data_IF_436431564493
#
_entry.id   IF_436431564493
#
_cell.length_a   1.000
_cell.length_b   1.000
_cell.length_c   1.000
_cell.angle_alpha   90.00
_cell.angle_beta   90.00
_cell.angle_gamma   90.00
#
_symmetry.space_group_name_H-M   'P 1'
#
loop_
_entity.id
_entity.type
_entity.pdbx_description
1 polymer ?
#
# COMPACT_ATOMS: atom_id res chain seq x y z
N UNK A 1 -1.58 -61.74 -10.45
CA UNK A 1 -0.45 -60.57 -10.59
C UNK A 1 -1.22 -59.49 -10.62
N UNK A 2 -1.95 -58.56 -9.83
CA UNK A 2 -1.98 -57.21 -10.41
C UNK A 2 -1.39 -56.06 -9.20
N UNK A 3 -0.74 -56.46 -8.35
CA UNK A 3 -0.26 -55.55 -7.25
C UNK A 3 1.05 -55.50 -7.30
N UNK A 4 1.44 -55.17 -8.34
CA UNK A 4 3.09 -54.68 -8.91
C UNK A 4 2.97 -53.13 -9.66
N UNK A 5 2.09 -52.78 -10.40
CA UNK A 5 1.71 -51.75 -11.20
C UNK A 5 1.86 -50.64 -10.53
N UNK A 6 0.63 -50.46 -9.19
CA UNK A 6 0.84 -48.98 -8.84
C UNK A 6 1.81 -48.66 -8.07
N UNK A 7 2.98 -49.63 -7.50
CA UNK A 7 4.19 -48.99 -6.57
C UNK A 7 5.26 -48.24 -7.70
N UNK A 8 5.01 -48.25 -9.25
CA UNK A 8 6.09 -47.99 -9.82
C UNK A 8 5.79 -46.50 -10.43
N UNK A 9 4.49 -45.88 -9.97
CA UNK A 9 4.11 -44.26 -10.44
C UNK A 9 4.39 -43.72 -9.12
N UNK A 10 4.38 -44.55 -8.14
CA UNK A 10 4.56 -43.45 -6.82
C UNK A 10 6.24 -42.83 -6.52
N UNK A 11 6.57 -44.09 -7.09
CA UNK A 11 8.18 -43.88 -6.82
C UNK A 11 8.89 -42.72 -8.24
N UNK A 12 7.88 -42.53 -9.25
CA UNK A 12 8.63 -41.84 -10.37
C UNK A 12 8.63 -40.39 -10.07
N UNK A 13 7.34 -40.36 -9.37
CA UNK A 13 7.35 -38.89 -8.30
C UNK A 13 8.32 -38.20 -8.06
N UNK A 14 9.28 -38.60 -7.24
CA UNK A 14 10.36 -37.88 -6.64
C UNK A 14 11.72 -37.48 -7.75
N UNK A 15 11.19 -37.69 -9.19
CA UNK A 15 12.92 -37.68 -9.94
C UNK A 15 12.40 -36.10 -10.67
N UNK A 16 11.01 -35.64 -10.31
CA UNK A 16 11.03 -34.33 -10.99
C UNK A 16 11.26 -32.85 -10.03
N UNK A 17 11.87 -31.74 -10.42
CA UNK A 17 12.07 -30.65 -9.39
C UNK A 17 10.55 -30.38 -9.75
N UNK A 18 10.16 -30.54 -7.66
CA UNK A 18 8.59 -29.74 -7.31
C UNK A 18 8.62 -28.30 -7.94
N UNK A 19 7.19 -28.00 -8.80
CA UNK A 19 7.23 -27.01 -9.36
C UNK A 19 6.15 -26.27 -8.76
N UNK A 20 6.68 -24.71 -7.98
CA UNK A 20 4.94 -24.64 -7.30
C UNK A 20 5.16 -23.03 -8.50
N UNK A 21 3.88 -22.61 -8.60
CA UNK A 21 3.07 -21.08 -8.88
C UNK A 21 2.44 -20.54 -7.55
N UNK A 22 3.69 -19.25 -8.35
CA UNK A 22 3.23 -18.39 -7.09
C UNK A 22 2.13 -16.87 -8.45
N UNK A 23 1.16 -16.98 -7.70
CA UNK A 23 0.45 -15.95 -8.19
C UNK A 23 0.63 -14.10 -7.54
N UNK A 24 1.30 -13.58 -8.20
CA UNK A 24 1.69 -12.07 -7.45
C UNK A 24 3.05 -11.83 -6.97
N UNK A 25 3.53 -10.74 -7.61
CA UNK A 25 4.95 -10.63 -7.46
C UNK A 25 5.22 -9.49 -5.88
N UNK A 26 4.15 -9.79 -5.17
CA UNK A 26 4.21 -8.51 -4.05
C UNK A 26 5.85 -9.01 -3.13
N UNK A 27 5.71 -8.26 -1.89
CA UNK A 27 6.32 -9.26 -0.71
C UNK A 27 6.06 -10.43 -0.27
N UNK A 28 4.62 -10.60 -0.31
CA UNK A 28 3.95 -11.89 0.16
C UNK A 28 4.58 -13.34 -0.60
N UNK A 29 4.70 -13.07 -2.25
CA UNK A 29 4.77 -14.13 -2.96
C UNK A 29 6.29 -14.30 -3.18
N UNK A 30 7.72 -12.90 -2.78
CA UNK A 30 8.87 -13.02 -2.97
C UNK A 30 8.90 -13.50 -1.38
N UNK A 31 8.75 -13.31 -0.38
CA UNK A 31 9.32 -14.21 0.63
C UNK A 31 9.05 -15.71 0.86
N UNK A 32 7.99 -16.01 -0.03
CA UNK A 32 7.84 -17.37 0.17
C UNK A 32 8.91 -18.56 -0.67
N UNK A 33 9.35 -17.38 -2.37
CA UNK A 33 10.58 -17.82 -3.22
C UNK A 33 11.70 -17.93 -2.18
N UNK A 34 11.83 -16.75 -0.98
CA UNK A 34 13.51 -17.19 -0.22
C UNK A 34 13.11 -18.19 0.77
N UNK A 35 12.49 -18.59 0.77
CA UNK A 35 12.31 -19.96 2.26
C UNK A 35 12.42 -21.90 2.26
N UNK A 36 12.39 -21.33 0.76
CA UNK A 36 12.42 -22.93 -0.14
C UNK A 36 13.38 -23.32 -1.48
N UNK A 37 13.36 -24.62 -1.15
CA UNK A 37 14.41 -25.33 -2.51
C UNK A 37 13.92 -25.47 -3.73
N UNK A 38 12.45 -25.49 -4.38
CA UNK A 38 11.61 -25.83 -5.15
C UNK A 38 11.84 -24.65 -6.24
N UNK A 39 11.43 -24.61 -7.86
CA UNK A 39 11.02 -24.38 -8.84
C UNK A 39 9.87 -23.61 -8.78
N UNK A 40 10.05 -22.17 -8.49
CA UNK A 40 8.91 -21.25 -8.65
C UNK A 40 8.97 -20.42 -10.13
N UNK A 41 7.38 -20.55 -10.82
CA UNK A 41 7.28 -19.16 -11.41
C UNK A 41 6.43 -18.41 -10.90
N UNK A 42 6.43 -16.98 -10.83
CA UNK A 42 5.87 -15.60 -10.44
C UNK A 42 5.40 -14.88 -11.46
N UNK A 43 3.66 -14.92 -11.11
CA UNK A 43 2.68 -14.36 -12.27
C UNK A 43 2.70 -13.04 -12.05
N UNK A 44 3.07 -12.18 -12.23
CA UNK A 44 2.00 -10.73 -12.49
C UNK A 44 1.49 -10.21 -13.97
N UNK A 45 0.46 -9.58 -13.15
CA UNK A 45 -0.42 -8.60 -13.91
C UNK A 45 0.69 -7.10 -13.78
N UNK A 46 0.27 -7.06 -15.27
CA UNK A 46 0.68 -5.45 -15.62
C UNK A 46 -0.37 -4.71 -15.94
N UNK A 47 -0.69 -3.67 -15.56
CA UNK A 47 -1.83 -2.28 -15.66
C UNK A 47 -2.62 -2.53 -16.89
N UNK A 48 -3.31 -1.53 -17.63
CA UNK A 48 -3.99 -1.67 -18.88
C UNK A 48 -3.22 -2.12 -20.25
N UNK A 49 -3.67 -3.12 -20.64
CA UNK A 49 -3.00 -3.46 -22.02
C UNK A 49 -2.27 -2.92 -23.14
N UNK A 50 -1.77 -1.95 -22.75
CA UNK A 50 -0.89 -1.36 -23.96
C UNK A 50 0.01 -2.29 -24.50
N UNK A 51 -0.25 -2.97 -25.66
CA UNK A 51 0.76 -3.87 -26.53
C UNK A 51 1.40 -4.91 -26.02
N UNK A 52 1.90 -4.77 -24.52
CA UNK A 52 2.98 -5.14 -24.18
C UNK A 52 2.59 -6.84 -24.39
N UNK A 53 3.88 -7.48 -24.74
CA UNK A 53 4.23 -9.05 -24.55
C UNK A 53 4.39 -9.71 -23.65
N UNK A 54 4.17 -10.78 -23.29
CA UNK A 54 4.28 -11.81 -22.37
C UNK A 54 6.07 -11.45 -22.07
N UNK A 55 6.27 -10.95 -21.24
CA UNK A 55 8.09 -10.25 -20.50
C UNK A 55 8.50 -11.72 -19.98
N UNK A 56 9.28 -12.85 -20.45
CA UNK A 56 10.21 -13.70 -19.53
C UNK A 56 11.15 -12.92 -19.52
N UNK A 57 11.53 -12.51 -18.00
CA UNK A 57 12.81 -11.18 -17.67
C UNK A 57 12.40 -10.43 -16.26
N UNK A 58 13.54 -10.11 -15.98
CA UNK A 58 14.24 -9.60 -14.76
C UNK A 58 12.52 -8.66 -13.82
N UNK A 59 12.94 -9.10 -12.54
CA UNK A 59 11.89 -8.62 -11.19
C UNK A 59 12.01 -7.49 -11.21
N UNK A 60 11.22 -6.11 -11.83
CA UNK A 60 11.77 -4.93 -11.21
C UNK A 60 10.57 -4.57 -10.60
N UNK A 61 11.08 -4.67 -9.31
CA UNK A 61 10.00 -3.88 -8.16
C UNK A 61 10.62 -2.41 -7.99
N UNK A 62 9.50 -1.57 -7.30
CA UNK A 62 9.85 -0.46 -7.00
C UNK A 62 9.51 0.01 -5.49
N UNK A 63 10.56 -0.44 -4.41
CA UNK A 63 10.33 -0.60 -2.93
C UNK A 63 11.74 -0.22 -2.47
N UNK A 64 12.36 -0.12 -1.60
CA UNK A 64 13.66 -0.42 -0.70
C UNK A 64 13.95 -1.69 -0.45
N UNK A 65 12.87 -2.53 -0.38
CA UNK A 65 13.41 -4.16 0.32
C UNK A 65 13.95 -4.65 -1.84
N UNK A 66 14.00 -3.92 -2.48
CA UNK A 66 14.03 -4.26 -3.94
C UNK A 66 15.63 -5.13 -3.81
N UNK A 67 16.52 -5.03 -2.83
CA UNK A 67 17.39 -5.10 -3.14
C UNK A 67 17.54 -6.98 -2.61
N UNK A 68 17.09 -7.39 -1.71
CA UNK A 68 17.38 -8.82 -1.11
C UNK A 68 16.20 -9.57 -2.06
N UNK A 69 14.92 -8.91 -2.25
CA UNK A 69 14.14 -9.05 -3.39
C UNK A 69 14.62 -9.79 -5.27
N UNK A 70 15.47 -8.47 -5.53
CA UNK A 70 16.17 -8.72 -7.03
C UNK A 70 17.23 -10.00 -6.75
N UNK A 71 17.49 -10.37 -5.40
CA UNK A 71 18.53 -11.42 -5.60
C UNK A 71 17.86 -12.45 -5.35
N UNK A 72 16.60 -12.95 -4.46
CA UNK A 72 16.03 -13.33 -4.78
C UNK A 72 15.18 -13.88 -5.86
N UNK A 73 14.62 -13.35 -7.26
CA UNK A 73 14.28 -13.11 -8.09
C UNK A 73 15.30 -13.59 -9.47
N UNK A 74 16.27 -13.50 -9.33
CA UNK A 74 17.80 -13.75 -9.91
C UNK A 74 17.90 -15.33 -10.07
N UNK A 75 17.56 -16.03 -8.51
CA UNK A 75 17.87 -16.70 -8.59
C UNK A 75 17.28 -18.13 -9.60
N UNK A 76 18.31 -18.74 -10.30
CA UNK A 76 18.03 -19.93 -11.31
C UNK A 76 17.04 -20.74 -11.28
N UNK A 77 16.33 -21.07 -9.81
CA UNK A 77 15.40 -21.27 -9.75
C UNK A 77 13.79 -20.95 -9.58
N UNK A 78 13.79 -19.34 -9.54
CA UNK A 78 12.59 -18.97 -9.85
C UNK A 78 12.71 -18.22 -11.28
N UNK A 79 11.78 -18.66 -12.08
CA UNK A 79 11.30 -18.05 -13.50
C UNK A 79 10.38 -16.92 -13.38
N UNK A 80 10.70 -15.31 -13.82
CA UNK A 80 9.50 -14.70 -13.57
C UNK A 80 8.34 -14.47 -15.33
N UNK A 81 7.23 -14.95 -15.12
CA UNK A 81 6.41 -14.33 -16.17
C UNK A 81 5.50 -13.28 -15.68
N UNK A 82 5.91 -11.70 -16.43
CA UNK A 82 5.21 -11.16 -16.43
C UNK A 82 4.09 -10.71 -17.52
N UNK A 83 3.50 -9.43 -17.11
CA UNK A 83 2.40 -9.49 -18.09
C UNK A 83 1.40 -10.35 -18.67
N UNK A 84 0.92 -11.27 -17.34
CA UNK A 84 -0.29 -11.98 -17.10
C UNK A 84 -1.15 -11.88 -16.18
N UNK A 85 -2.44 -12.37 -16.64
CA UNK A 85 -3.52 -11.76 -16.07
C UNK A 85 -3.78 -12.91 -15.77
N UNK A 86 -4.17 -13.49 -14.90
CA UNK A 86 -4.72 -15.29 -14.45
C UNK A 86 -6.23 -14.98 -14.07
N UNK A 87 -7.17 -15.68 -14.71
CA UNK A 87 -8.72 -15.59 -14.93
C UNK A 87 -8.38 -15.13 -16.48
N UNK A 88 -7.78 -14.27 -16.90
CA UNK A 88 -8.36 -13.88 -17.97
C UNK A 88 -7.59 -14.12 -19.41
N UNK A 89 -5.38 -13.93 -19.07
CA UNK A 89 -5.16 -14.76 -20.04
C UNK A 89 -4.60 -16.33 -20.08
N UNK A 90 -4.44 -16.62 -18.87
CA UNK A 90 -4.67 -17.70 -18.26
C UNK A 90 -5.67 -18.72 -16.92
N UNK A 91 -6.69 -19.62 -17.52
CA UNK A 91 -7.39 -20.00 -16.35
C UNK A 91 -6.57 -20.61 -15.04
N UNK A 92 -7.28 -20.58 -13.68
CA UNK A 92 -6.34 -20.70 -12.33
C UNK A 92 -6.19 -22.61 -12.65
N UNK A 93 -7.35 -23.14 -13.54
CA UNK A 93 -7.56 -24.29 -13.67
C UNK A 93 -6.04 -25.17 -14.38
N UNK A 94 -5.86 -24.22 -15.63
CA UNK A 94 -4.72 -24.69 -16.14
C UNK A 94 -2.81 -24.45 -15.16
N UNK A 95 -3.42 -23.52 -14.41
CA UNK A 95 -1.98 -23.12 -13.68
C UNK A 95 -2.32 -24.75 -12.52
N UNK A 96 -2.99 -25.06 -11.99
CA UNK A 96 -3.45 -26.04 -11.19
C UNK A 96 -2.88 -27.54 -11.92
N UNK A 97 -3.13 -28.24 -13.06
CA UNK A 97 -2.92 -28.95 -13.77
C UNK A 97 -1.57 -29.14 -14.69
N UNK A 98 -0.69 -27.98 -14.28
CA UNK A 98 0.76 -27.69 -14.89
C UNK A 98 1.65 -27.81 -13.89
N UNK A 99 1.52 -27.37 -12.29
CA UNK A 99 1.78 -27.22 -11.04
C UNK A 99 1.51 -28.06 -9.82
N UNK A 100 2.51 -28.11 -9.54
CA UNK A 100 3.00 -29.09 -8.28
C UNK A 100 1.64 -28.28 -6.83
N UNK A 101 1.99 -27.18 -6.74
CA UNK A 101 1.60 -26.12 -6.01
C UNK A 101 0.97 -25.09 -6.55
N UNK A 102 -0.06 -24.18 -6.00
CA UNK A 102 -0.57 -22.69 -6.76
C UNK A 102 -0.83 -22.27 -5.60
N UNK A 103 0.39 -21.37 -5.54
CA UNK A 103 -0.31 -20.24 -4.44
C UNK A 103 -0.49 -18.53 -4.33
N UNK A 104 -1.18 -18.17 -3.65
CA UNK A 104 -2.08 -17.12 -4.17
C UNK A 104 -1.54 -15.72 -3.42
N UNK A 105 -0.94 -15.17 -3.53
CA UNK A 105 -0.13 -13.78 -3.39
C UNK A 105 -0.57 -12.30 -3.91
N UNK A 106 -1.73 -12.40 -4.93
CA UNK A 106 -2.00 -10.97 -5.17
C UNK A 106 -2.52 -10.11 -5.03
N UNK A 107 -2.32 -10.09 -3.20
CA UNK A 107 -2.86 -8.67 -2.45
C UNK A 107 -4.25 -8.67 -2.79
N UNK A 108 -4.95 -6.97 -2.33
CA UNK A 108 -6.10 -6.55 -2.58
C UNK A 108 -5.88 -5.50 -3.31
N UNK A 109 -6.52 -5.69 -4.36
CA UNK A 109 -6.67 -4.52 -5.44
C UNK A 109 -7.71 -4.21 -5.62
N UNK A 110 -8.84 -4.68 -4.75
CA UNK A 110 -10.29 -3.62 -4.53
C UNK A 110 -10.51 -2.77 -4.08
N UNK A 111 -11.10 -1.54 -3.88
CA UNK A 111 -11.09 -0.69 -3.13
C UNK A 111 -12.52 -0.79 -2.35
N UNK A 112 -12.74 -0.40 -0.56
CA UNK A 112 -13.44 -0.37 0.03
C UNK A 112 -14.32 0.28 -0.33
N UNK A 113 -15.23 0.42 -0.66
CA UNK A 113 -16.64 1.63 -0.86
C UNK A 113 -16.75 1.99 0.38
N UNK A 114 -17.53 3.25 0.01
CA UNK A 114 -18.33 3.76 1.71
C UNK A 114 -19.57 3.55 1.49
N UNK A 115 -20.19 3.38 0.06
CA UNK A 115 -21.63 2.83 0.14
C UNK A 115 -22.82 3.87 1.01
N UNK A 116 -22.35 5.14 0.38
CA UNK A 116 -23.31 6.23 0.73
C UNK A 116 -23.79 6.94 -0.67
N UNK A 117 -24.74 7.75 -0.49
CA UNK A 117 -24.99 8.34 -1.49
C UNK A 117 -23.90 9.63 -1.86
N UNK A 118 -23.89 9.89 -3.30
CA UNK A 118 -22.37 10.81 -4.02
C UNK A 118 -21.08 10.34 -3.61
N UNK A 119 -21.04 8.76 -3.33
CA UNK A 119 -20.03 8.51 -3.49
C UNK A 119 -19.02 8.47 -4.86
N UNK A 120 -19.71 8.20 -6.35
CA UNK A 120 -19.28 7.42 -7.53
C UNK A 120 -19.20 9.27 -8.05
N UNK A 121 -19.28 10.02 -7.46
CA UNK A 121 -18.75 11.39 -7.98
C UNK A 121 -17.33 11.66 -8.37
N UNK A 122 -16.98 12.20 -9.35
CA UNK A 122 -15.67 12.65 -10.11
C UNK A 122 -14.77 13.06 -9.03
N UNK A 123 -15.10 13.79 -7.94
CA UNK A 123 -14.05 14.26 -6.99
C UNK A 123 -13.74 13.47 -5.88
N UNK A 124 -14.85 12.13 -5.56
CA UNK A 124 -14.66 11.37 -4.73
C UNK A 124 -13.81 9.53 -5.46
N UNK A 125 -12.66 9.84 -4.67
CA UNK A 125 -11.54 9.25 -5.40
C UNK A 125 -10.85 8.31 -3.77
N UNK A 126 -10.85 7.17 -4.08
CA UNK A 126 -9.85 5.97 -3.22
C UNK A 126 -8.90 6.21 -3.32
N UNK A 127 -8.18 6.87 -1.72
CA UNK A 127 -6.88 6.77 -1.18
C UNK A 127 -6.02 6.05 -2.37
N UNK A 128 -6.29 4.23 -2.51
CA UNK A 128 -5.09 3.57 -2.78
C UNK A 128 -5.26 3.95 -4.74
N UNK A 129 -6.01 5.10 -4.97
CA UNK A 129 -5.90 5.03 -6.48
C UNK A 129 -5.16 6.05 -6.98
N UNK A 130 -5.51 7.51 -5.91
CA UNK A 130 -4.63 8.30 -5.48
C UNK A 130 -3.16 8.36 -5.44
N UNK A 131 -2.73 7.43 -4.25
CA UNK A 131 -1.01 6.61 -4.48
C UNK A 131 -0.95 5.90 -5.43
N UNK A 132 -1.67 5.22 -6.10
CA UNK A 132 -1.03 4.61 -7.46
C UNK A 132 -0.96 5.89 -8.42
N UNK A 133 -1.72 6.53 -8.70
CA UNK A 133 -1.27 8.08 -9.64
C UNK A 133 0.24 8.61 -8.94
N UNK A 134 0.05 9.00 -8.12
CA UNK A 134 1.40 9.93 -7.78
C UNK A 134 2.72 8.58 -8.05
N UNK A 135 2.37 7.08 -7.32
CA UNK A 135 3.56 6.30 -7.84
C UNK A 135 3.56 5.96 -8.92
N UNK A 136 2.81 6.11 -10.02
CA UNK A 136 3.21 6.23 -11.54
C UNK A 136 2.50 4.34 -11.82
N UNK A 137 1.57 3.83 -11.29
CA UNK A 137 0.87 2.41 -10.99
C UNK A 137 0.26 2.78 -12.68
N UNK A 138 0.15 1.73 -13.86
CA UNK A 138 -0.49 1.88 -15.14
C UNK A 138 -1.99 2.19 -15.12
N UNK A 139 -3.03 1.66 -14.50
CA UNK A 139 -4.20 1.70 -14.23
C UNK A 139 -4.69 3.14 -13.79
N UNK A 140 -4.20 3.63 -13.00
CA UNK A 140 -4.18 5.09 -12.73
C UNK A 140 -3.52 6.10 -12.69
N UNK A 141 -2.73 5.65 -13.94
CA UNK A 141 -2.13 7.09 -14.32
C UNK A 141 -2.56 8.52 -14.98
N UNK A 142 -3.70 8.13 -15.51
CA UNK A 142 -4.83 8.96 -16.44
C UNK A 142 -5.77 9.72 -15.33
N UNK A 143 -5.89 9.21 -14.03
CA UNK A 143 -6.76 9.60 -13.16
C UNK A 143 -6.80 11.21 -12.86
N UNK A 144 -7.73 11.78 -13.68
CA UNK A 144 -8.20 12.78 -13.42
C UNK A 144 -8.36 13.25 -12.09
N UNK A 145 -7.70 14.34 -11.13
CA UNK A 145 -7.66 14.94 -9.89
C UNK A 145 -7.82 16.01 -10.09
N UNK A 146 -8.78 16.82 -9.95
CA UNK A 146 -8.53 18.43 -9.39
C UNK A 146 -8.42 18.47 -7.98
N UNK A 147 -7.43 19.68 -7.56
CA UNK A 147 -6.63 19.96 -7.09
C UNK A 147 -6.45 21.35 -6.57
N UNK A 148 -7.54 22.08 -7.31
CA UNK A 148 -8.27 23.59 -7.82
C UNK A 148 -9.01 23.98 -6.55
N UNK A 149 -8.48 23.08 -5.25
CA UNK A 149 -9.72 23.83 -3.81
C UNK A 149 -8.22 23.82 -2.70
N UNK A 150 -9.40 24.31 -1.99
CA UNK A 150 -8.21 24.80 -0.71
C UNK A 150 -8.60 23.82 0.26
N UNK A 151 -9.44 22.89 -0.01
CA UNK A 151 -10.03 21.41 1.12
C UNK A 151 -9.71 19.93 0.39
N UNK A 152 -9.01 19.45 1.30
CA UNK A 152 -9.19 18.28 0.54
C UNK A 152 -9.66 17.56 2.19
N UNK A 153 -10.69 16.11 2.06
CA UNK A 153 -11.11 15.22 3.31
C UNK A 153 -10.59 14.17 2.71
N UNK A 154 -10.20 13.36 4.23
CA UNK A 154 -9.73 12.20 3.83
C UNK A 154 -10.36 11.34 4.92
N UNK A 155 -11.28 10.00 4.32
CA UNK A 155 -11.61 8.70 5.69
C UNK A 155 -11.21 7.95 5.56
N UNK A 156 -10.75 7.92 7.13
CA UNK A 156 -9.83 6.82 7.64
C UNK A 156 -8.42 7.38 8.37
N UNK A 157 -8.92 6.60 9.70
CA UNK A 157 -7.21 6.64 10.00
C UNK A 157 -6.15 5.98 10.37
N UNK A 158 -5.70 5.64 8.69
CA UNK A 158 -4.57 4.53 8.77
C UNK A 158 -3.29 5.20 8.26
N UNK A 159 -2.24 4.32 7.97
CA UNK A 159 -0.68 4.76 7.46
C UNK A 159 -1.23 5.84 6.17
N UNK A 160 -2.46 5.12 5.11
CA UNK A 160 -2.31 5.44 4.05
C UNK A 160 -2.69 6.80 3.97
N UNK A 161 -3.93 7.36 4.65
CA UNK A 161 -4.29 8.60 4.78
C UNK A 161 -3.13 9.18 5.39
N UNK A 162 -2.55 9.14 6.05
CA UNK A 162 -1.18 9.99 6.39
C UNK A 162 -0.29 10.34 5.33
N UNK A 163 -0.36 8.79 4.31
CA UNK A 163 0.76 9.28 3.08
C UNK A 163 -0.16 10.20 2.29
N UNK A 164 -1.40 10.14 2.09
CA UNK A 164 -1.76 11.00 1.13
C UNK A 164 -1.92 12.60 1.60
N UNK A 165 -2.38 12.89 3.02
CA UNK A 165 -2.55 13.74 3.53
C UNK A 165 -0.82 14.72 3.33
N UNK A 166 0.47 14.02 3.78
CA UNK A 166 1.54 14.50 3.46
C UNK A 166 1.94 14.86 2.15
N UNK A 167 1.35 14.09 1.15
CA UNK A 167 1.45 13.97 -0.20
C UNK A 167 0.91 15.46 -0.60
N UNK A 168 -0.06 15.37 0.02
CA UNK A 168 -0.78 16.71 -0.49
C UNK A 168 -0.24 18.24 -0.01
N UNK A 169 0.19 18.04 1.16
CA UNK A 169 0.82 19.48 1.69
C UNK A 169 1.78 19.35 1.83
N UNK A 170 3.17 18.88 1.43
CA UNK A 170 4.13 18.73 1.39
C UNK A 170 4.73 19.62 0.08
N UNK A 171 5.39 20.87 -0.36
CA UNK A 171 6.13 21.12 -1.00
C UNK A 171 6.78 20.55 -2.09
N UNK A 172 5.83 20.58 -2.88
CA UNK A 172 5.92 19.80 -4.86
C UNK A 172 7.37 20.42 -5.08
N UNK A 173 8.03 21.48 -4.64
CA UNK A 173 9.27 21.86 -5.58
C UNK A 173 10.43 21.79 -4.75
N UNK A 174 10.90 22.17 -3.90
CA UNK A 174 11.89 21.95 -2.75
C UNK A 174 11.98 20.44 -2.38
N UNK A 175 10.79 19.62 -2.04
CA UNK A 175 10.84 18.14 -1.36
C UNK A 175 10.57 16.90 -2.14
N UNK A 176 8.74 17.48 -3.04
CA UNK A 176 8.60 16.28 -4.07
C UNK A 176 9.57 16.02 -5.28
N UNK A 177 10.17 16.94 -5.65
CA UNK A 177 10.90 16.74 -6.75
C UNK A 177 12.22 16.17 -6.72
N UNK A 178 12.46 15.81 -5.15
CA UNK A 178 13.67 15.02 -5.11
C UNK A 178 13.47 13.58 -4.80
N UNK A 179 11.89 13.13 -5.14
CA UNK A 179 11.61 12.00 -5.07
C UNK A 179 11.56 11.41 -6.40
N UNK A 180 11.04 9.83 -6.08
CA UNK A 180 10.31 9.02 -7.60
C UNK A 180 8.99 9.19 -7.67
N UNK A 181 8.84 9.94 -7.21
CA UNK A 181 7.05 10.70 -7.23
C UNK A 181 7.11 11.10 -9.07
N UNK A 182 5.90 10.85 -9.90
CA UNK A 182 5.67 10.60 -11.53
C UNK A 182 5.88 12.14 -11.81
N UNK A 183 6.52 12.81 -12.88
CA UNK A 183 6.24 14.10 -13.26
C UNK A 183 5.50 14.86 -13.32
N UNK A 184 4.34 14.00 -13.89
CA UNK A 184 2.63 14.61 -14.22
C UNK A 184 2.11 15.21 -12.89
N UNK A 185 2.37 13.98 -11.78
CA UNK A 185 1.84 14.35 -10.67
C UNK A 185 2.13 15.57 -9.58
N UNK A 186 3.75 15.65 -10.11
CA UNK A 186 4.52 16.75 -9.48
C UNK A 186 3.79 18.26 -10.13
N UNK A 187 3.80 17.93 -11.43
CA UNK A 187 3.41 19.57 -12.35
C UNK A 187 1.69 19.62 -11.68
N UNK A 188 1.15 18.57 -11.37
CA UNK A 188 -0.32 18.80 -10.98
C UNK A 188 -0.05 19.27 -9.43
N UNK A 189 0.47 18.93 -7.90
CA UNK A 189 0.84 19.14 -6.82
C UNK A 189 1.78 20.59 -6.77
N UNK A 190 2.49 20.79 -7.62
CA UNK A 190 2.88 22.26 -7.86
C UNK A 190 1.58 23.39 -7.93
N UNK A 191 0.77 22.98 -8.71
CA UNK A 191 -0.61 23.73 -9.36
C UNK A 191 -1.43 23.96 -8.19
N UNK A 192 -1.57 23.19 -7.35
CA UNK A 192 -2.33 22.56 -5.77
C UNK A 192 -2.79 23.75 -5.35
N UNK A 193 -3.73 24.30 -4.81
CA UNK A 193 -4.18 25.05 -3.64
C UNK A 193 -4.64 24.91 -2.57
N UNK A 194 -4.60 23.57 -2.27
CA UNK A 194 -4.90 22.75 -0.96
C UNK A 194 -3.44 23.28 -0.05
N UNK A 195 -4.82 23.88 0.58
CA UNK A 195 -4.32 24.51 2.13
C UNK A 195 -4.53 23.76 3.85
N UNK A 196 -6.00 22.62 3.69
CA UNK A 196 -6.32 22.30 4.44
C UNK A 196 -6.88 20.61 4.08
N UNK A 197 -5.90 19.82 5.18
CA UNK A 197 -6.72 18.51 5.04
C UNK A 197 -6.92 17.53 6.20
N UNK A 198 -8.69 17.27 6.22
CA UNK A 198 -9.05 16.33 7.47
C UNK A 198 -8.68 15.07 6.89
N UNK A 199 -8.44 14.43 7.71
CA UNK A 199 -8.45 13.09 8.34
C UNK A 199 -9.33 12.82 9.24
N UNK A 200 -10.89 11.84 8.88
CA UNK A 200 -11.67 11.60 9.16
C UNK A 200 -11.45 10.15 9.57
N UNK A 201 -11.75 10.02 11.19
CA UNK A 201 -12.47 8.86 11.88
C UNK A 201 -13.32 8.23 12.32
N UNK A 202 -13.96 7.11 12.24
CA UNK A 202 -15.44 7.38 12.45
C UNK A 202 -15.34 6.33 14.19
N UNK A 203 -14.02 6.27 14.49
CA UNK A 203 -13.41 5.99 16.15
C UNK A 203 -12.51 7.27 16.80
N UNK A 204 -12.77 6.98 18.00
CA UNK A 204 -11.79 7.75 18.79
C UNK A 204 -10.55 7.51 18.31
N UNK A 205 -8.89 8.60 19.12
CA UNK A 205 -8.23 8.38 19.00
C UNK A 205 -7.36 6.64 19.46
N UNK A 206 -8.06 6.42 20.47
CA UNK A 206 -7.25 4.86 20.18
C UNK A 206 -7.58 4.13 19.78
N UNK A 207 -8.57 4.16 18.68
CA UNK A 207 -8.92 3.11 17.48
C UNK A 207 -7.90 3.48 16.07
N UNK A 208 -7.48 4.43 16.35
CA UNK A 208 -6.55 4.79 14.90
C UNK A 208 -5.37 3.43 14.65
N UNK A 209 -5.01 3.15 13.45
CA UNK A 209 -4.52 2.04 12.40
C UNK A 209 -3.33 2.95 12.24
N UNK A 210 -2.96 4.03 12.41
CA UNK A 210 -1.49 4.21 11.68
C UNK A 210 -0.98 4.10 12.87
N UNK A 211 0.52 4.31 12.57
CA UNK A 211 2.12 3.88 13.23
C UNK A 211 2.50 5.14 13.79
N UNK A 212 3.11 4.97 15.09
CA UNK A 212 4.12 6.27 15.39
C UNK A 212 4.65 7.11 14.58
N UNK A 213 5.94 6.29 13.72
CA UNK A 213 6.82 6.66 12.81
C UNK A 213 6.00 7.63 11.79
N UNK A 214 4.81 7.18 10.87
CA UNK A 214 4.23 7.64 10.08
C UNK A 214 3.50 9.28 10.72
N UNK A 215 2.87 8.85 11.78
CA UNK A 215 1.78 10.01 12.38
C UNK A 215 3.41 10.93 12.82
N UNK A 216 4.24 10.72 13.44
CA UNK A 216 5.76 11.42 13.89
C UNK A 216 6.13 12.64 12.58
N UNK A 217 6.08 11.79 11.06
CA UNK A 217 6.84 12.33 10.20
C UNK A 217 5.27 13.55 9.64
N UNK A 218 4.43 12.96 9.93
CA UNK A 218 3.20 14.02 9.33
C UNK A 218 3.11 15.27 10.64
N UNK A 219 3.22 15.49 11.71
CA UNK A 219 4.06 16.41 12.60
C UNK A 219 4.61 17.36 12.21
N UNK A 220 5.97 16.70 11.91
CA UNK A 220 6.68 17.12 11.41
C UNK A 220 7.19 18.13 10.44
N UNK A 221 5.75 18.17 9.29
CA UNK A 221 5.57 18.45 7.87
C UNK A 221 6.46 20.31 7.70
N UNK A 222 6.99 20.46 6.99
CA UNK A 222 7.50 21.90 7.20
C UNK A 222 6.40 23.17 6.62
N UNK A 223 5.83 23.95 7.19
CA UNK A 223 5.26 25.14 6.81
C UNK A 223 3.44 24.85 7.23
N UNK A 224 3.42 23.91 8.10
CA UNK A 224 1.81 22.65 8.39
C UNK A 224 1.88 22.66 9.91
N UNK A 225 1.06 22.73 10.30
CA UNK A 225 0.45 22.95 11.70
C UNK A 225 -0.58 21.40 11.89
N UNK A 226 -0.31 20.87 12.50
CA UNK A 226 -1.13 19.34 13.15
C UNK A 226 -2.24 20.27 13.88
N UNK A 227 -3.60 19.92 13.62
CA UNK A 227 -4.74 20.33 14.56
C UNK A 227 -5.39 18.87 14.99
N UNK A 228 -5.65 18.95 16.49
CA UNK A 228 -6.25 17.85 16.94
C UNK A 228 -6.90 18.31 18.02
N UNK A 229 -8.66 17.91 18.04
CA UNK A 229 -9.91 17.76 19.10
C UNK A 229 -9.17 17.73 20.51
N UNK A 230 -8.82 18.41 21.39
CA UNK A 230 -8.53 18.35 22.93
C UNK A 230 -9.81 17.58 23.39
N UNK A 231 -10.93 17.66 23.35
CA UNK A 231 -11.69 16.95 24.43
C UNK A 231 -12.01 15.77 24.00
N UNK A 232 -11.72 14.54 22.24
CA UNK A 232 -11.41 13.10 22.36
C UNK A 232 -10.16 12.73 23.03
N UNK A 233 -9.26 13.68 23.05
CA UNK A 233 -8.21 13.10 23.54
C UNK A 233 -8.15 13.24 25.25
N UNK A 234 -8.67 14.33 26.17
CA UNK A 234 -8.61 14.54 27.39
C UNK A 234 -9.93 13.46 27.99
N UNK A 235 -10.57 12.94 27.02
CA UNK A 235 -11.67 11.41 27.72
C UNK A 235 -10.62 10.61 27.84
N UNK A 236 -8.85 10.45 27.58
CA UNK A 236 -8.34 9.14 27.75
C UNK A 236 -7.62 9.01 29.24
N UNK A 237 -8.84 8.06 29.94
CA UNK A 237 -7.93 7.80 31.10
C UNK A 237 -6.59 7.27 31.05
N UNK A 238 -6.12 7.48 32.31
CA UNK A 238 -4.83 7.08 32.47
C UNK A 238 -4.53 5.93 32.71
N UNK A 239 -5.00 5.15 33.82
CA UNK A 239 -5.23 3.67 34.08
C UNK A 239 -5.23 2.62 33.22
N UNK A 240 -6.01 3.11 31.66
CA UNK A 240 -5.89 3.21 30.23
C UNK A 240 -4.92 2.69 29.38
N UNK A 241 -4.79 3.95 29.76
CA UNK A 241 -3.10 4.11 29.12
C UNK A 241 -2.10 3.57 29.73
N UNK A 242 -1.84 3.18 31.00
CA UNK A 242 -0.89 2.43 31.33
C UNK A 242 -1.08 0.64 31.19
N UNK A 243 -2.13 0.44 30.96
CA UNK A 243 -2.39 -1.21 30.43
C UNK A 243 -2.40 -1.59 29.19
N UNK A 244 -1.84 -0.17 28.27
CA UNK A 244 -1.59 -0.58 27.02
C UNK A 244 0.10 -1.12 26.71
N UNK A 245 -0.47 -1.82 25.74
CA UNK A 245 1.08 -2.50 24.93
C UNK A 245 2.06 -1.27 24.56
N UNK A 246 2.86 -1.36 24.94
CA UNK A 246 4.09 -0.58 24.64
C UNK A 246 4.05 0.51 23.46
N UNK A 247 4.14 -0.19 21.68
CA UNK A 247 3.66 0.19 21.01
C UNK A 247 2.25 1.37 20.80
N UNK A 248 1.35 0.82 21.34
CA UNK A 248 -0.03 1.69 21.10
C UNK A 248 0.38 2.83 22.22
N UNK A 249 0.76 2.53 23.73
CA UNK A 249 1.14 3.55 24.64
C UNK A 249 1.97 4.84 23.73
N UNK A 250 3.43 4.64 23.32
CA UNK A 250 3.81 5.64 22.75
C UNK A 250 3.08 6.60 22.25
N UNK A 251 2.36 5.61 21.18
CA UNK A 251 1.25 6.56 20.48
C UNK A 251 0.41 7.40 21.01
N UNK A 252 -0.11 6.88 21.41
CA UNK A 252 -1.54 7.67 22.37
C UNK A 252 -0.71 8.55 22.91
N UNK A 253 0.53 8.77 24.24
CA UNK A 253 1.18 9.27 24.21
C UNK A 253 1.55 10.76 23.16
N UNK A 254 2.00 10.41 22.03
CA UNK A 254 1.88 11.30 21.07
C UNK A 254 1.16 11.99 20.50
N UNK A 255 -0.42 11.77 20.64
CA UNK A 255 -1.17 12.12 20.13
C UNK A 255 -1.77 13.19 20.79
N UNK A 256 -1.91 12.75 22.14
CA UNK A 256 -2.21 13.87 23.62
C UNK A 256 -1.25 14.97 23.30
N UNK A 257 -0.13 14.24 23.42
CA UNK A 257 1.10 15.92 23.00
C UNK A 257 0.65 16.83 22.07
N UNK A 258 0.44 15.93 20.84
CA UNK A 258 0.15 17.46 19.84
C UNK A 258 -1.18 18.13 19.96
N UNK A 259 -2.23 17.11 20.83
CA UNK A 259 -3.56 17.87 20.58
C UNK A 259 -3.38 19.16 21.49
N UNK A 260 -2.70 18.95 23.02
CA UNK A 260 -2.15 20.26 23.90
C UNK A 260 -1.70 21.23 23.36
N UNK A 261 0.03 20.46 22.67
CA UNK A 261 0.23 21.83 21.82
C UNK A 261 -0.59 22.74 21.03
N UNK A 262 -1.66 21.99 20.42
CA UNK A 262 -2.17 22.23 19.26
C UNK A 262 -3.80 23.26 19.52
N UNK A 263 -3.71 23.12 21.08
CA UNK A 263 -5.22 23.66 21.73
C UNK A 263 -4.53 25.31 22.19
N UNK A 264 -2.73 24.82 22.75
CA UNK A 264 -2.16 26.61 23.00
C UNK A 264 -1.94 27.40 22.54
N UNK A 265 -1.94 26.54 20.88
CA UNK A 265 -1.92 28.10 19.44
C UNK A 265 -3.04 28.57 18.89
N UNK A 266 -4.60 27.71 19.49
CA UNK A 266 -5.08 28.16 19.08
C UNK A 266 -5.95 29.55 19.68
N UNK A 267 -5.92 29.25 21.29
CA UNK A 267 -6.34 30.25 21.93
C UNK A 267 -5.25 31.53 22.35
N UNK A 268 -3.79 31.37 21.51
CA UNK A 268 -3.30 32.16 20.97
C UNK A 268 -3.63 33.15 20.23
N UNK A 269 -4.17 32.57 19.17
CA UNK A 269 -4.47 33.75 17.76
C UNK A 269 -6.06 33.85 17.47
N UNK A 270 -6.75 33.40 18.56
CA UNK A 270 -8.00 33.80 19.14
C UNK A 270 -8.15 35.45 19.92
N UNK A 271 -7.05 35.34 20.06
CA UNK A 271 -6.85 36.71 20.93
C UNK A 271 -5.95 37.89 19.95
N UNK A 272 -5.43 37.57 19.00
CA UNK A 272 -5.13 38.80 18.30
C UNK A 272 -6.19 39.17 17.29
#
# INVERSE_FOLDING_TARGET
>A
MVCSKHLSQSAQCLQNPIRIAVVGSGPSGLRILGSHKHLYILFKRQGKPNHAKPQRGLVVCQLNVINSFTTTALNKRVTFMGNISIGSDISLQQIRDNYNAVVLCYGAAQDRKLNIEGEDVSHVISARRFVGWYNGVPDDRDLDIDLNCETAVIIGQGNVAIDCARILLTDSQQILSNTDITKHSLEKLSKSNIKNVYIIGRRGPMQVSFTIKEFRELTKLMNCKTIMSSEECDQIPQTILESLERPKKRLTELIIKVSKESSTDVEKNAKK
#
